data_IF_846609706621
#
_entry.id   IF_846609706621
#
_cell.length_a   1.000
_cell.length_b   1.000
_cell.length_c   1.000
_cell.angle_alpha   90.00
_cell.angle_beta   90.00
_cell.angle_gamma   90.00
#
_symmetry.space_group_name_H-M   'P 1'
#
loop_
_entity.id
_entity.type
_entity.pdbx_description
1 polymer ?
#
# COMPACT_ATOMS: atom_id res chain seq x y z
N UNK A 1 9.92 20.37 -9.14
CA UNK A 1 8.26 20.57 -8.44
C UNK A 1 8.03 18.94 -8.28
N UNK A 2 8.01 17.94 -7.81
CA UNK A 2 7.88 17.01 -7.61
C UNK A 2 6.45 16.87 -7.17
N UNK A 3 5.46 15.95 -7.82
CA UNK A 3 4.45 15.83 -7.92
C UNK A 3 3.59 15.75 -6.63
N UNK A 4 2.38 16.65 -6.40
CA UNK A 4 1.29 16.35 -5.19
C UNK A 4 1.03 15.19 -5.94
N UNK A 5 0.88 14.25 -4.51
CA UNK A 5 0.06 13.36 -4.12
C UNK A 5 -1.72 13.55 -5.03
N UNK A 6 -1.74 13.06 -5.87
CA UNK A 6 -2.93 13.24 -6.80
C UNK A 6 -4.00 12.44 -6.24
N UNK A 7 -3.30 11.32 -5.84
CA UNK A 7 -4.50 10.60 -5.33
C UNK A 7 -5.30 10.93 -3.93
N UNK A 8 -4.08 11.55 -2.85
CA UNK A 8 -5.21 11.87 -1.80
C UNK A 8 -6.24 13.41 -2.40
N UNK A 9 -5.90 13.67 -3.12
CA UNK A 9 -6.90 14.96 -3.86
C UNK A 9 -7.85 14.35 -4.29
N UNK A 10 -7.58 13.17 -5.27
CA UNK A 10 -9.02 12.30 -5.49
C UNK A 10 -9.73 11.60 -4.55
N UNK A 11 -9.26 11.04 -3.20
CA UNK A 11 -9.75 10.18 -2.64
C UNK A 11 -10.73 11.54 -1.52
N UNK A 12 -9.97 12.53 -1.51
CA UNK A 12 -10.82 13.85 -0.61
C UNK A 12 -12.42 14.20 -1.21
N UNK A 13 -12.46 14.21 -2.90
CA UNK A 13 -13.58 14.54 -3.55
C UNK A 13 -14.54 12.94 -3.61
N UNK A 14 -14.30 11.70 -3.16
CA UNK A 14 -15.04 10.51 -3.09
C UNK A 14 -15.65 10.13 -1.93
N UNK A 15 -14.96 11.18 -0.94
CA UNK A 15 -15.53 10.17 0.35
C UNK A 15 -14.23 9.73 0.91
N UNK A 16 -14.31 9.99 2.46
CA UNK A 16 -13.08 9.10 3.10
C UNK A 16 -13.49 8.72 4.35
N UNK A 17 -14.32 7.96 4.60
CA UNK A 17 -15.21 7.18 5.86
C UNK A 17 -13.96 6.88 6.99
N UNK A 18 -14.17 7.48 7.91
CA UNK A 18 -13.47 7.95 8.64
C UNK A 18 -14.06 6.68 10.14
N UNK A 19 -13.13 6.28 10.51
CA UNK A 19 -13.74 4.74 11.28
C UNK A 19 -13.91 5.49 12.75
N UNK A 20 -13.17 6.53 13.15
CA UNK A 20 -12.79 7.03 14.39
C UNK A 20 -13.74 8.38 14.51
N UNK A 21 -14.33 8.74 13.59
CA UNK A 21 -15.90 9.72 13.41
C UNK A 21 -17.05 8.83 13.13
N UNK A 22 -16.78 7.48 12.34
CA UNK A 22 -18.27 6.96 12.31
C UNK A 22 -18.84 7.58 10.71
N UNK A 23 -18.44 8.50 10.36
CA UNK A 23 -18.70 9.50 9.28
C UNK A 23 -17.94 8.99 8.25
N UNK A 24 -18.05 9.52 7.01
CA UNK A 24 -17.38 10.23 6.00
C UNK A 24 -17.09 11.62 6.27
N UNK A 25 -15.45 11.76 5.85
CA UNK A 25 -14.87 13.30 6.25
C UNK A 25 -15.30 14.27 4.84
N UNK A 26 -16.13 15.08 6.01
CA UNK A 26 -16.16 16.31 4.84
C UNK A 26 -14.47 16.63 3.85
N UNK A 27 -14.61 17.79 2.95
CA UNK A 27 -13.29 18.02 1.90
C UNK A 27 -12.65 19.34 2.83
N UNK A 28 -13.19 19.95 3.70
CA UNK A 28 -12.25 20.77 4.71
C UNK A 28 -11.45 19.95 5.73
N UNK A 29 -12.17 18.92 6.07
CA UNK A 29 -11.63 17.88 7.01
C UNK A 29 -9.94 17.29 6.42
N UNK A 30 -10.09 16.47 5.04
CA UNK A 30 -9.45 16.29 4.79
C UNK A 30 -8.44 16.88 3.84
N UNK A 31 -9.09 18.39 3.57
CA UNK A 31 -7.79 19.53 3.53
C UNK A 31 -6.73 19.81 4.60
N UNK A 32 -7.48 19.97 5.81
CA UNK A 32 -6.73 19.78 6.88
C UNK A 32 -5.85 18.88 7.31
N UNK A 33 -6.20 18.00 7.08
CA UNK A 33 -5.28 16.69 7.72
C UNK A 33 -4.59 16.07 6.50
N UNK A 34 -4.71 16.76 5.23
CA UNK A 34 -3.51 16.61 4.12
C UNK A 34 -2.23 17.59 4.64
N UNK A 35 -2.53 18.79 5.00
CA UNK A 35 -1.76 19.39 5.89
C UNK A 35 -0.41 19.52 6.53
N UNK A 36 -1.47 18.33 7.62
CA UNK A 36 -0.40 17.27 8.28
C UNK A 36 -0.08 16.01 7.97
N UNK A 37 0.95 15.01 8.13
CA UNK A 37 1.75 13.90 7.71
C UNK A 37 0.26 12.94 8.05
N UNK A 38 0.12 12.42 6.73
CA UNK A 38 -0.39 10.83 6.13
C UNK A 38 -0.16 10.01 5.88
N UNK A 39 0.01 8.52 6.15
CA UNK A 39 0.52 7.64 5.19
C UNK A 39 -0.65 6.63 4.76
N UNK A 40 -0.55 6.41 3.63
CA UNK A 40 -1.25 5.08 3.42
C UNK A 40 -0.44 3.57 3.62
N UNK A 41 -1.19 2.82 4.40
CA UNK A 41 -0.99 1.68 4.72
C UNK A 41 -1.80 0.44 4.10
N UNK A 42 -1.14 -0.95 3.81
CA UNK A 42 -1.93 -1.59 2.95
C UNK A 42 -1.76 -2.92 4.31
N UNK A 43 -2.99 -3.41 4.67
CA UNK A 43 -2.85 -4.85 4.92
C UNK A 43 -3.08 -5.46 4.35
N UNK A 44 -2.07 -6.70 3.98
CA UNK A 44 -2.57 -7.94 2.62
C UNK A 44 -2.29 -9.41 3.71
N UNK A 45 -3.28 -10.20 3.24
CA UNK A 45 -3.32 -11.53 3.73
C UNK A 45 -4.36 -12.45 3.06
N UNK A 46 -3.81 -13.60 3.81
CA UNK A 46 -4.76 -15.02 3.26
C UNK A 46 -6.31 -14.61 3.73
N UNK A 47 -7.21 -15.15 2.44
CA UNK A 47 -8.47 -15.27 3.38
C UNK A 47 -9.03 -16.83 3.12
N UNK A 48 -7.93 -17.92 2.45
CA UNK A 48 -8.04 -18.74 3.07
C UNK A 48 -7.83 -19.55 3.97
N UNK A 49 -9.12 -20.24 4.52
CA UNK A 49 -9.47 -20.94 5.46
C UNK A 49 -8.78 -22.35 6.04
N UNK A 50 -8.65 -23.09 4.70
CA UNK A 50 -7.65 -24.78 4.04
C UNK A 50 -6.75 -24.39 4.66
N UNK A 51 -6.14 -23.81 3.04
CA UNK A 51 -4.96 -23.91 2.93
C UNK A 51 -3.92 -22.59 2.74
N UNK A 52 -2.38 -22.75 3.28
CA UNK A 52 -2.08 -22.01 3.45
C UNK A 52 -1.83 -20.86 1.91
N UNK A 53 -0.98 -19.76 2.00
CA UNK A 53 -0.34 -19.26 0.18
C UNK A 53 0.77 -20.04 -0.03
N UNK A 54 0.50 -20.94 -1.23
CA UNK A 54 1.57 -21.90 -1.67
C UNK A 54 2.17 -21.37 -2.96
N UNK A 55 1.11 -20.56 -3.57
CA UNK A 55 1.53 -20.00 -4.86
C UNK A 55 1.51 -18.69 -4.99
N UNK A 56 2.24 -17.66 -5.68
CA UNK A 56 1.80 -16.74 -5.98
C UNK A 56 1.93 -15.40 -4.37
N UNK A 57 2.75 -16.12 -3.30
CA UNK A 57 3.30 -15.22 -2.47
C UNK A 57 3.30 -13.74 -2.86
N UNK A 58 3.50 -12.66 -1.54
CA UNK A 58 3.23 -11.49 -1.65
C UNK A 58 5.07 -11.22 -1.15
N UNK A 59 5.78 -11.07 -2.31
CA UNK A 59 6.88 -10.11 -1.87
C UNK A 59 7.05 -8.60 -1.79
N UNK A 60 7.60 -7.95 -0.98
CA UNK A 60 7.98 -6.74 -0.70
C UNK A 60 9.55 -6.08 -1.06
N UNK A 61 9.81 -5.35 -1.31
CA UNK A 61 11.11 -4.67 -1.78
C UNK A 61 11.82 -3.95 -0.24
N UNK A 62 12.62 -4.41 -0.14
CA UNK A 62 13.57 -2.84 0.91
C UNK A 62 13.83 -2.14 -0.17
N UNK A 63 13.27 -1.13 0.00
CA UNK A 63 13.19 0.58 -0.30
C UNK A 63 14.67 1.04 0.10
N UNK A 64 15.19 0.64 1.33
CA UNK A 64 16.97 1.10 1.32
C UNK A 64 17.56 0.00 -0.12
N UNK A 65 16.78 -0.62 -0.49
CA UNK A 65 17.77 -1.59 -1.62
C UNK A 65 17.64 -0.94 -3.13
N UNK A 66 16.74 0.33 -2.94
CA UNK A 66 16.17 0.49 -4.37
C UNK A 66 16.35 2.03 -4.05
N UNK A 67 17.59 2.14 -5.86
CA UNK A 67 18.33 3.59 -6.10
C UNK A 67 16.89 4.06 -6.47
N UNK A 68 17.22 5.23 -6.68
CA UNK A 68 16.50 6.48 -7.39
C UNK A 68 15.85 6.36 -8.63
N UNK A 69 16.69 6.05 -9.75
CA UNK A 69 16.96 5.77 -11.29
C UNK A 69 15.95 4.68 -11.56
N UNK A 70 15.94 3.67 -10.63
CA UNK A 70 14.79 2.55 -10.42
C UNK A 70 13.47 2.59 -10.54
N UNK A 71 13.31 3.88 -9.99
CA UNK A 71 11.87 4.40 -10.21
C UNK A 71 11.39 5.15 -10.80
N UNK A 72 10.20 4.56 -11.53
CA UNK A 72 9.57 5.28 -12.42
C UNK A 72 7.93 5.91 -12.37
N UNK A 73 7.59 6.76 -12.63
CA UNK A 73 6.17 6.88 -12.18
C UNK A 73 5.50 6.52 -13.47
N UNK A 74 4.07 5.44 -13.71
CA UNK A 74 3.81 5.60 -14.61
C UNK A 74 2.15 6.12 -14.69
N UNK A 75 1.24 6.33 -15.54
CA UNK A 75 -0.07 6.78 -15.44
C UNK A 75 -0.99 5.45 -16.01
N UNK A 76 -1.77 5.27 -14.83
CA UNK A 76 -3.41 4.20 -15.49
C UNK A 76 -4.11 5.30 -15.64
N UNK A 77 -4.51 5.06 -17.04
CA UNK A 77 -5.57 5.59 -17.74
C UNK A 77 -6.91 5.04 -17.86
N UNK A 78 -7.83 5.33 -16.90
CA UNK A 78 -8.80 4.58 -16.78
C UNK A 78 -10.37 5.81 -17.61
N UNK A 79 -11.27 5.35 -18.23
CA UNK A 79 -12.15 6.15 -19.20
C UNK A 79 -12.81 7.29 -18.42
N UNK A 80 -12.38 7.62 -16.71
CA UNK A 80 -13.11 8.55 -16.23
C UNK A 80 -11.85 9.09 -14.91
N UNK A 81 -10.78 8.30 -15.11
CA UNK A 81 -9.19 9.06 -14.26
C UNK A 81 -8.29 8.48 -14.62
N UNK A 82 -7.66 9.44 -13.86
CA UNK A 82 -5.72 9.18 -14.30
C UNK A 82 -5.44 8.54 -13.08
N UNK A 83 -5.22 7.30 -12.84
CA UNK A 83 -3.77 7.02 -11.30
C UNK A 83 -2.12 7.69 -11.94
N UNK A 84 -1.98 7.49 -10.44
CA UNK A 84 -0.70 7.76 -11.07
C UNK A 84 -0.06 6.56 -10.09
N UNK A 85 0.99 5.23 -10.32
CA UNK A 85 1.77 4.50 -9.46
C UNK A 85 3.27 4.62 -9.94
N UNK A 86 4.38 4.61 -8.50
CA UNK A 86 5.40 4.25 -8.39
C UNK A 86 5.64 2.48 -9.35
N UNK A 87 6.81 1.99 -10.44
CA UNK A 87 6.98 1.30 -10.54
C UNK A 87 8.54 0.91 -9.87
N UNK A 88 9.22 -0.37 -10.59
CA UNK A 88 10.53 -0.26 -10.35
C UNK A 88 11.36 -0.83 -11.64
N UNK A 89 12.21 -0.42 -12.08
CA UNK A 89 13.40 -1.12 -13.48
C UNK A 89 13.53 -2.38 -12.54
N UNK A 90 13.99 -3.75 -13.47
CA UNK A 90 15.14 -4.28 -12.66
C UNK A 90 16.15 -3.97 -12.23
N UNK A 91 16.93 -4.43 -11.14
CA UNK A 91 18.03 -4.28 -10.78
C UNK A 91 18.62 -5.84 -9.42
N UNK A 92 19.65 -6.06 -9.83
CA UNK A 92 20.10 -7.26 -8.62
C UNK A 92 20.67 -6.61 -7.25
N UNK A 93 20.35 -5.43 -7.33
CA UNK A 93 20.32 -4.79 -6.26
C UNK A 93 19.51 -4.71 -5.03
N UNK A 94 18.05 -5.18 -5.80
CA UNK A 94 16.68 -4.90 -5.04
C UNK A 94 16.80 -6.09 -4.35
N UNK A 95 16.25 -6.11 -2.78
CA UNK A 95 15.93 -6.53 -1.82
C UNK A 95 14.84 -7.14 -1.39
N UNK A 96 14.08 -8.00 -1.88
CA UNK A 96 12.89 -8.94 -2.00
C UNK A 96 12.56 -9.45 -0.62
N UNK A 97 11.93 -9.81 -0.15
CA UNK A 97 11.09 -10.15 1.42
C UNK A 97 9.78 -11.10 1.23
N UNK A 98 9.39 -12.39 1.60
CA UNK A 98 8.15 -12.66 1.38
C UNK A 98 7.99 -13.46 2.66
N UNK A 99 6.65 -13.93 3.19
CA UNK A 99 6.93 -14.50 4.15
C UNK A 99 5.95 -15.68 3.51
N UNK A 100 7.04 -16.77 3.40
CA UNK A 100 6.16 -18.07 2.96
C UNK A 100 4.47 -19.06 3.46
N UNK A 101 4.15 -19.37 2.79
CA UNK A 101 3.10 -20.34 3.89
C UNK A 101 2.24 -19.20 4.70
N UNK A 102 2.13 -18.51 4.26
CA UNK A 102 1.34 -17.46 5.17
C UNK A 102 -0.30 -17.87 5.21
N UNK A 103 -0.66 -17.71 6.61
CA UNK A 103 -2.24 -18.76 6.70
C UNK A 103 -3.22 -17.36 7.19
N UNK A 104 -4.30 -17.74 7.41
CA UNK A 104 -5.51 -16.53 7.50
C UNK A 104 -5.45 -15.64 8.74
N UNK A 105 -4.71 -16.06 9.75
CA UNK A 105 -4.62 -15.60 11.24
C UNK A 105 -3.12 -14.44 10.85
N UNK A 106 -2.46 -14.79 9.66
CA UNK A 106 -1.19 -13.93 9.84
C UNK A 106 -1.56 -12.73 8.73
N UNK A 107 -0.54 -11.37 8.89
CA UNK A 107 -1.24 -10.55 7.74
C UNK A 107 0.60 -9.46 7.50
N UNK A 108 0.39 -8.83 6.32
CA UNK A 108 1.58 -8.30 5.86
C UNK A 108 1.06 -6.70 6.41
N UNK A 109 1.85 -6.13 6.93
CA UNK A 109 1.51 -4.41 6.81
C UNK A 109 2.37 -3.85 6.91
N UNK A 110 2.13 -3.06 5.57
CA UNK A 110 3.45 -1.97 4.87
C UNK A 110 2.66 -0.87 4.53
N UNK A 111 3.76 0.46 4.35
CA UNK A 111 3.05 1.82 3.68
C UNK A 111 3.57 1.39 2.31
N UNK A 112 3.02 2.28 1.95
CA UNK A 112 2.38 2.43 0.36
C UNK A 112 3.00 3.78 -0.34
N UNK A 113 2.73 4.60 1.16
CA UNK A 113 3.27 6.20 0.73
C UNK A 113 3.44 6.49 2.24
N UNK A 114 4.42 7.33 2.53
CA UNK A 114 4.00 8.11 3.51
C UNK A 114 4.48 9.96 3.54
N UNK A 115 3.80 10.74 3.57
CA UNK A 115 4.16 11.95 3.73
C UNK A 115 5.80 12.46 4.28
N UNK A 116 6.05 11.43 5.22
CA UNK A 116 6.85 11.91 6.56
C UNK A 116 8.64 11.98 5.21
N UNK A 117 9.51 12.44 5.53
CA UNK A 117 10.54 12.32 4.52
C UNK A 117 12.02 12.08 5.09
N UNK A 118 11.47 11.33 6.35
CA UNK A 118 12.79 10.93 7.03
C UNK A 118 13.22 9.43 7.22
N UNK A 119 12.91 8.57 6.13
CA UNK A 119 13.35 7.32 5.33
C UNK A 119 12.56 6.84 4.49
N UNK A 120 12.27 4.90 4.37
CA UNK A 120 11.41 4.84 3.42
C UNK A 120 10.25 5.30 3.80
N UNK A 121 9.70 5.44 2.42
CA UNK A 121 8.34 6.23 2.16
C UNK A 121 7.38 5.13 1.02
N UNK A 122 7.78 4.09 0.68
CA UNK A 122 7.15 3.44 -0.24
C UNK A 122 7.78 1.76 -0.50
N UNK A 123 6.70 1.04 -0.16
CA UNK A 123 7.41 -0.20 -0.30
C UNK A 123 6.63 -1.14 -1.78
N UNK A 124 7.55 -1.07 -2.50
CA UNK A 124 7.03 -1.92 -3.54
C UNK A 124 6.40 -3.44 -3.34
N UNK A 125 5.31 -4.00 -3.86
CA UNK A 125 5.45 -5.35 -3.76
C UNK A 125 4.69 -5.70 -4.99
N UNK A 126 5.33 -7.32 -5.20
CA UNK A 126 4.41 -8.17 -6.21
C UNK A 126 3.93 -9.60 -6.11
N UNK A 127 3.62 -9.77 -6.72
CA UNK A 127 3.17 -11.51 -6.47
C UNK A 127 4.25 -12.33 -7.62
N UNK A 128 5.18 -13.53 -6.82
CA UNK A 128 5.95 -14.41 -7.65
C UNK A 128 5.86 -15.46 -7.91
N UNK A 129 5.91 -15.97 -8.66
CA UNK A 129 6.17 -17.77 -8.70
C UNK A 129 7.18 -18.60 -8.45
N UNK A 130 7.00 -18.58 -6.80
CA UNK A 130 8.01 -19.47 -5.84
C UNK A 130 8.00 -20.92 -6.57
N UNK A 131 9.37 -21.05 -6.76
CA UNK A 131 10.21 -22.39 -7.53
C UNK A 131 9.77 -24.05 -6.60
N UNK A 132 9.47 -23.54 -5.17
CA UNK A 132 9.03 -24.28 -4.18
C UNK A 132 7.62 -24.91 -3.99
N UNK A 133 6.87 -24.17 -5.06
CA UNK A 133 5.32 -24.40 -5.41
C UNK A 133 5.28 -25.78 -5.64
N UNK A 134 4.25 -26.58 -4.85
CA UNK A 134 3.54 -27.90 -5.64
C UNK A 134 3.12 -27.84 -7.02
N UNK A 135 3.76 -28.52 -7.89
CA UNK A 135 2.65 -28.57 -9.11
C UNK A 135 0.97 -28.59 -8.88
N UNK A 136 0.27 -28.78 -7.76
CA UNK A 136 -0.95 -29.04 -7.59
C UNK A 136 -1.01 -28.10 -6.50
N UNK A 137 -0.31 -27.35 -6.23
CA UNK A 137 -0.67 -26.24 -4.86
C UNK A 137 -1.94 -25.23 -5.54
N UNK A 138 -2.78 -24.96 -4.32
CA UNK A 138 -4.23 -24.45 -4.31
C UNK A 138 -4.25 -22.87 -5.10
N UNK A 139 -5.29 -22.82 -5.81
CA UNK A 139 -4.88 -20.98 -6.25
C UNK A 139 -5.20 -20.06 -4.66
N UNK A 140 -4.01 -19.00 -4.89
CA UNK A 140 -4.07 -18.14 -4.10
C UNK A 140 -5.32 -17.28 -3.66
N UNK A 141 -6.20 -17.18 -2.65
CA UNK A 141 -7.02 -16.26 -1.87
C UNK A 141 -6.31 -15.35 -1.45
N UNK A 142 -6.44 -14.20 -1.31
CA UNK A 142 -5.90 -12.67 -0.68
C UNK A 142 -6.83 -11.86 -0.76
N UNK A 143 -6.61 -10.93 0.43
CA UNK A 143 -7.28 -9.90 0.21
C UNK A 143 -6.17 -8.54 0.34
N UNK A 144 -5.82 -7.81 0.32
CA UNK A 144 -5.79 -6.45 0.24
C UNK A 144 -6.70 -5.23 0.82
N UNK A 145 -6.22 -4.69 1.73
CA UNK A 145 -7.28 -3.40 2.33
C UNK A 145 -6.37 -2.00 2.39
N UNK A 146 -6.73 -1.10 1.59
CA UNK A 146 -5.51 0.46 2.44
C UNK A 146 -6.27 0.49 3.13
N UNK A 147 -5.78 1.38 4.08
CA UNK A 147 -5.94 2.42 5.17
C UNK A 147 -5.31 4.18 5.29
N UNK A 148 -5.70 5.17 5.37
CA UNK A 148 -5.02 6.14 5.59
C UNK A 148 -5.27 6.49 6.76
N UNK A 149 -3.63 6.46 7.15
CA UNK A 149 -3.50 6.89 8.63
C UNK A 149 -2.95 8.70 8.83
N UNK A 150 -4.00 9.21 9.53
CA UNK A 150 -3.41 10.93 10.31
C UNK A 150 -2.97 11.01 11.16
N UNK A 151 -1.96 11.19 11.38
CA UNK A 151 -1.34 11.70 12.50
C UNK A 151 -1.47 12.92 13.44
N UNK A 152 -1.30 14.07 12.62
CA UNK A 152 -1.72 15.17 12.93
C UNK A 152 -3.47 15.82 13.31
N UNK A 153 -4.06 14.79 13.85
CA UNK A 153 -5.84 14.91 14.23
C UNK A 153 -5.71 16.16 15.25
N UNK A 154 -6.60 17.15 14.56
CA UNK A 154 -6.91 18.60 15.41
C UNK A 154 -7.97 17.98 16.56
N UNK A 155 -8.43 16.74 16.79
CA UNK A 155 -9.71 16.77 16.74
C UNK A 155 -9.17 15.50 18.24
N UNK A 156 -7.72 14.87 17.75
CA UNK A 156 -7.36 13.81 18.86
C UNK A 156 -6.86 14.63 20.52
N UNK A 157 -6.82 15.51 20.62
CA UNK A 157 -6.49 16.24 22.40
C UNK A 157 -7.89 16.53 23.24
N UNK A 158 -9.21 16.12 22.17
CA UNK A 158 -10.70 15.73 22.65
C UNK A 158 -10.89 14.32 23.12
N UNK A 159 -9.99 13.47 23.19
CA UNK A 159 -10.64 11.97 23.21
C UNK A 159 -9.72 11.55 25.19
#
# INVERSE_FOLDING_TARGET
>A
RRPRSRRMQQLGTQGIYSRLRGRDLTEAEVAQLKAGRFAFINVWRSIDDVHPVLQQPLAVCDERSVAEEDRFLYELRFPNRTGENYSLRHSDAHRWYYYPQMRKDEALVFKVYDKKEDGPRFVFHTAFTDPSSPADAPQRKSIEVRGIAFFDVPWASEA
#
